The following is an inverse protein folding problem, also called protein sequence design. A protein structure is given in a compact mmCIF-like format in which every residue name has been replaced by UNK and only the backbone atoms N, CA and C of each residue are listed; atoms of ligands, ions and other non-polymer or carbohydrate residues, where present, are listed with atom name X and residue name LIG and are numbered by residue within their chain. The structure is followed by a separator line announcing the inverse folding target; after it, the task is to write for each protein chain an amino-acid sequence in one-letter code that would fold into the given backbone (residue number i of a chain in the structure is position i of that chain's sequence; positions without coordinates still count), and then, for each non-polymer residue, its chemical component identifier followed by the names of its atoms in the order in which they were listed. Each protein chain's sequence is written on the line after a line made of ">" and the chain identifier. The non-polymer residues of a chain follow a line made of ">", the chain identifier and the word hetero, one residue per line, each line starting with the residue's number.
data_IF_418651999271
#
_entry.id   IF_418651999271
#
_cell.length_a   1.000
_cell.length_b   1.000
_cell.length_c   1.000
_cell.angle_alpha   90.00
_cell.angle_beta   90.00
_cell.angle_gamma   90.00
#
_symmetry.space_group_name_H-M   'P 1'
#
loop_
_entity.id
_entity.type
_entity.pdbx_description
1 polymer ?
#
# COMPACT_ATOMS: atom_id res chain seq x y z
N UNK A 1 17.23 -4.32 20.23
CA UNK A 1 17.09 -5.60 18.94
C UNK A 1 15.88 -5.74 17.87
N UNK A 2 15.59 -4.49 16.95
CA UNK A 2 14.62 -4.58 16.32
C UNK A 2 15.11 -5.55 15.12
N UNK A 3 14.59 -6.55 15.01
CA UNK A 3 14.59 -7.28 13.61
C UNK A 3 13.84 -6.25 12.42
N UNK A 4 14.72 -6.06 11.70
CA UNK A 4 14.54 -5.62 10.51
C UNK A 4 14.14 -6.96 9.23
N UNK A 5 13.15 -6.96 9.56
CA UNK A 5 12.66 -8.58 8.36
C UNK A 5 12.40 -7.41 7.29
N UNK A 6 13.05 -7.36 6.29
CA UNK A 6 13.60 -6.99 4.78
C UNK A 6 12.95 -8.05 4.28
N UNK A 7 11.69 -8.39 4.18
CA UNK A 7 10.91 -8.25 2.83
C UNK A 7 10.90 -7.74 1.55
N UNK A 8 11.79 -8.24 0.73
CA UNK A 8 12.66 -7.74 -0.47
C UNK A 8 11.47 -6.64 -1.89
N UNK A 9 10.03 -6.77 -1.15
CA UNK A 9 9.25 -5.95 -1.82
C UNK A 9 8.07 -4.63 -1.14
N UNK A 10 8.21 -4.11 0.15
CA UNK A 10 7.48 -3.94 0.88
C UNK A 10 8.38 -3.48 2.39
N UNK A 11 8.30 -1.62 2.51
CA UNK A 11 9.05 -1.25 3.52
C UNK A 11 7.82 -1.44 4.39
N UNK A 12 8.22 -1.65 5.51
CA UNK A 12 7.00 -1.57 6.71
C UNK A 12 7.01 -0.24 7.04
N UNK A 13 6.20 0.41 7.47
CA UNK A 13 5.61 1.79 7.40
C UNK A 13 6.05 1.38 9.23
N UNK A 14 7.08 2.25 10.03
CA UNK A 14 6.63 1.72 11.66
C UNK A 14 5.81 2.73 12.18
N UNK A 15 5.21 2.23 13.50
CA UNK A 15 4.61 1.68 13.94
C UNK A 15 3.65 3.23 14.29
N UNK A 16 4.36 4.34 14.24
CA UNK A 16 4.66 6.03 14.80
C UNK A 16 3.77 6.77 13.34
N UNK A 17 4.21 6.03 12.22
CA UNK A 17 3.87 6.62 10.59
C UNK A 17 2.69 5.84 10.10
N UNK A 18 1.68 4.81 11.63
CA UNK A 18 0.83 4.16 10.22
C UNK A 18 -0.38 4.89 10.27
N UNK A 19 -0.95 4.77 8.84
CA UNK A 19 -1.73 5.66 8.48
C UNK A 19 -2.96 5.06 8.79
N UNK A 20 -4.16 5.77 9.40
CA UNK A 20 -5.61 5.02 9.75
C UNK A 20 -6.09 5.03 8.45
N UNK A 21 -7.07 4.11 8.42
CA UNK A 21 -7.89 3.73 7.30
C UNK A 21 -9.12 3.57 7.62
N UNK A 22 -9.86 3.33 7.19
CA UNK A 22 -11.50 2.91 6.69
C UNK A 22 -11.52 2.07 5.52
N UNK A 23 -12.10 1.00 6.09
CA UNK A 23 -12.34 0.12 4.81
C UNK A 23 -13.41 -0.68 5.13
N UNK A 24 -14.24 -0.82 3.49
CA UNK A 24 -15.59 -1.30 3.30
C UNK A 24 -15.48 -2.47 2.47
N UNK A 25 -16.11 -3.56 2.80
CA UNK A 25 -16.10 -4.66 1.96
C UNK A 25 -17.41 -4.89 1.19
N UNK A 26 -17.33 -5.54 -0.36
CA UNK A 26 -18.58 -5.74 -0.78
C UNK A 26 -19.75 -6.50 -0.22
N UNK A 27 -19.04 -7.68 0.29
CA UNK A 27 -19.81 -8.70 0.49
C UNK A 27 -20.12 -8.21 2.13
N UNK A 28 -20.10 -7.25 2.75
CA UNK A 28 -20.66 -6.48 3.93
C UNK A 28 -21.26 -4.61 3.31
N UNK A 29 -22.06 -4.73 2.74
CA UNK A 29 -22.15 -3.50 2.27
C UNK A 29 -22.62 -2.58 3.07
N UNK A 30 -22.42 -1.41 3.76
CA UNK A 30 -22.61 -0.65 5.10
C UNK A 30 -21.53 -0.46 6.22
N UNK A 31 -20.72 -1.90 6.40
CA UNK A 31 -20.19 -1.52 8.05
C UNK A 31 -19.49 -1.06 7.32
N UNK A 32 -18.60 -0.28 8.08
CA UNK A 32 -17.18 0.11 8.19
C UNK A 32 -16.19 -0.74 9.06
N UNK A 33 -15.16 -0.88 8.48
CA UNK A 33 -14.15 -1.91 9.21
C UNK A 33 -13.03 -0.76 9.48
N UNK A 34 -12.60 -0.87 11.01
CA UNK A 34 -10.66 -0.07 10.95
C UNK A 34 -9.90 -0.45 10.42
N UNK A 35 -8.90 -0.22 9.69
CA UNK A 35 -7.43 -0.96 9.31
C UNK A 35 -6.43 0.31 9.30
N UNK A 36 -5.11 -0.26 9.74
CA UNK A 36 -3.76 0.31 9.47
C UNK A 36 -3.19 -0.05 8.81
N UNK A 37 -1.97 1.14 7.63
CA UNK A 37 -1.47 0.98 6.50
C UNK A 37 -0.26 0.16 6.81
N UNK A 38 -0.18 -0.86 6.99
CA UNK A 38 1.02 -1.82 7.53
C UNK A 38 2.01 -1.23 6.14
N UNK A 39 2.50 -1.28 5.04
CA UNK A 39 2.96 -1.31 4.57
C UNK A 39 2.85 -0.78 3.00
N UNK A 40 3.54 0.18 2.01
CA UNK A 40 3.29 0.17 0.27
C UNK A 40 4.52 -0.18 -0.20
N UNK A 41 4.26 -0.76 -1.55
CA UNK A 41 5.31 -1.16 -1.98
C UNK A 41 6.06 -0.38 -2.82
N UNK A 42 7.58 -0.44 -2.76
CA UNK A 42 8.70 0.28 -3.00
C UNK A 42 8.94 0.45 -4.34
N UNK A 43 8.75 -0.30 -5.47
CA UNK A 43 8.60 -0.22 -6.21
C UNK A 43 8.11 -1.56 -7.09
N UNK A 44 7.53 -1.18 -8.59
CA UNK A 44 6.90 -1.52 -9.54
C UNK A 44 7.73 -1.46 -10.78
N UNK A 45 8.32 -2.83 -10.59
CA UNK A 45 8.62 -3.11 -11.87
C UNK A 45 8.22 -3.86 -13.24
N UNK A 46 7.37 -2.91 -14.12
CA UNK A 46 7.24 -3.40 -15.24
C UNK A 46 7.77 -4.64 -15.96
N UNK A 47 7.30 -5.31 -16.94
CA UNK A 47 7.43 -6.31 -17.43
C UNK A 47 8.07 -5.69 -19.01
N UNK A 48 7.17 -4.55 -19.46
CA UNK A 48 7.37 -3.63 -20.81
C UNK A 48 8.31 -2.57 -20.49
N UNK A 49 9.38 -2.42 -21.03
CA UNK A 49 10.64 -1.77 -21.15
C UNK A 49 11.27 -1.15 -19.84
N UNK A 50 11.48 -2.06 -19.12
CA UNK A 50 12.74 -3.03 -18.32
C UNK A 50 13.67 -2.47 -19.51
N UNK A 51 14.95 -1.00 -19.20
CA UNK A 51 16.58 -1.03 -19.46
C UNK A 51 17.80 -1.35 -18.97
N UNK A 52 17.87 -3.15 -19.80
CA UNK A 52 18.58 -3.32 -19.77
C UNK A 52 20.20 -2.66 -19.82
N UNK A 53 21.48 -1.94 -19.09
CA UNK A 53 22.54 -1.08 -19.83
C UNK A 53 22.01 0.10 -20.50
N UNK A 54 22.19 0.14 -21.68
CA UNK A 54 22.86 1.89 -22.11
C UNK A 54 21.26 1.81 -22.90
N UNK A 55 20.62 0.80 -23.24
CA UNK A 55 18.99 1.30 -24.36
C UNK A 55 18.27 0.43 -23.55
N UNK A 56 16.53 0.83 -23.80
CA UNK A 56 15.95 0.03 -23.19
C UNK A 56 15.59 -1.23 -24.14
N UNK A 57 14.93 -2.13 -23.63
CA UNK A 57 14.29 -3.13 -24.24
C UNK A 57 13.37 -3.12 -24.50
N UNK A 58 12.72 -2.74 -25.96
CA UNK A 58 11.72 -2.60 -26.40
C UNK A 58 11.20 -3.76 -27.14
N UNK A 59 10.35 -4.84 -26.68
CA UNK A 59 9.65 -5.27 -27.30
C UNK A 59 8.86 -5.14 -28.02
N UNK A 60 8.88 -5.66 -29.58
CA UNK A 60 7.70 -5.21 -30.37
C UNK A 60 6.45 -5.82 -29.84
N UNK A 61 5.55 -5.64 -28.92
CA UNK A 61 4.27 -5.71 -29.15
C UNK A 61 3.20 -4.72 -29.32
N UNK A 62 2.55 -4.74 -30.17
CA UNK A 62 1.25 -3.76 -30.78
C UNK A 62 0.37 -3.62 -29.49
N UNK A 63 1.25 -3.09 -27.92
CA UNK A 63 0.15 -2.61 -27.17
C UNK A 63 0.13 -0.98 -27.02
N UNK A 64 -0.57 -0.44 -27.87
CA UNK A 64 -0.71 1.02 -27.76
C UNK A 64 -1.41 1.63 -26.59
N UNK A 65 -2.21 0.69 -25.58
CA UNK A 65 -2.11 1.09 -24.29
C UNK A 65 -1.70 0.89 -23.38
N UNK A 66 -0.74 2.22 -22.56
CA UNK A 66 -0.10 1.97 -21.01
C UNK A 66 -0.85 1.90 -20.02
N UNK A 67 -0.87 0.46 -19.38
CA UNK A 67 -1.59 0.22 -18.44
C UNK A 67 -1.52 1.35 -17.01
N UNK A 68 -1.69 1.83 -16.41
CA UNK A 68 -1.08 2.32 -15.18
C UNK A 68 -0.88 1.64 -14.26
N UNK A 69 0.77 1.63 -13.78
CA UNK A 69 1.11 0.41 -12.62
C UNK A 69 1.32 1.15 -11.22
N UNK A 70 0.28 0.40 -10.47
CA UNK A 70 0.06 1.12 -9.16
C UNK A 70 0.52 0.37 -7.86
N UNK A 71 1.18 0.66 -6.88
CA UNK A 71 1.98 0.56 -6.22
C UNK A 71 1.23 -0.28 -5.41
N UNK A 72 1.46 -1.28 -4.39
CA UNK A 72 0.90 -2.32 -3.91
C UNK A 72 0.45 -1.67 -2.45
N UNK A 73 -0.39 -1.66 -1.56
CA UNK A 73 -0.72 -1.30 -0.39
C UNK A 73 -1.51 -2.03 -0.21
N UNK A 74 -0.73 -2.42 1.65
CA UNK A 74 -1.02 -3.28 2.54
C UNK A 74 -1.77 -2.90 3.80
N UNK A 75 -2.88 -3.47 4.08
CA UNK A 75 -3.55 -2.92 5.10
C UNK A 75 -3.95 -4.16 6.04
N UNK A 76 -3.95 -4.12 7.36
CA UNK A 76 -4.56 -4.95 8.31
C UNK A 76 -5.59 -4.44 8.80
N UNK A 77 -6.48 -4.97 9.11
CA UNK A 77 -7.77 -4.96 9.89
C UNK A 77 -7.35 -4.95 11.13
N UNK A 78 -8.19 -4.73 12.02
CA UNK A 78 -8.00 -3.91 13.65
C UNK A 78 -8.92 -5.06 14.36
N UNK A 79 -10.26 -5.20 13.98
CA UNK A 79 -10.90 -5.82 14.02
C UNK A 79 -11.38 -7.04 13.21
N UNK A 80 -11.94 -8.21 13.87
CA UNK A 80 -12.16 -9.43 13.35
C UNK A 80 -13.72 -9.26 14.19
N UNK A 81 -14.72 -9.49 12.99
CA UNK A 81 -16.11 -9.86 13.62
C UNK A 81 -16.46 -11.19 13.01
N UNK A 82 -17.34 -12.13 14.49
CA UNK A 82 -17.28 -13.44 14.08
C UNK A 82 -18.35 -13.66 13.09
N UNK A 83 -19.34 -13.00 13.19
CA UNK A 83 -20.61 -12.92 12.34
C UNK A 83 -19.95 -12.93 11.04
N UNK A 84 -19.37 -12.03 10.65
CA UNK A 84 -19.20 -12.01 9.34
C UNK A 84 -17.49 -12.05 9.08
N UNK A 85 -17.33 -13.42 8.68
CA UNK A 85 -15.55 -13.77 8.78
C UNK A 85 -15.34 -13.36 7.26
N UNK A 86 -13.87 -12.77 7.18
CA UNK A 86 -13.52 -12.37 6.00
C UNK A 86 -12.93 -13.48 4.66
N UNK A 87 -13.75 -13.18 4.00
CA UNK A 87 -13.61 -13.93 2.98
C UNK A 87 -12.31 -13.41 1.41
N UNK A 88 -11.04 -14.48 1.31
CA UNK A 88 -10.28 -13.98 1.11
C UNK A 88 -10.60 -14.20 -0.70
N UNK A 89 -10.50 -13.17 -1.55
CA UNK A 89 -10.79 -12.52 -2.98
C UNK A 89 -11.66 -11.70 -3.15
N UNK A 90 -12.60 -10.95 -1.50
CA UNK A 90 -13.47 -9.99 -1.83
C UNK A 90 -12.90 -8.72 -2.26
N UNK A 91 -13.38 -8.08 -3.05
CA UNK A 91 -13.10 -6.45 -3.32
C UNK A 91 -14.02 -5.68 -2.06
N UNK A 92 -12.46 -4.61 -2.04
CA UNK A 92 -12.92 -3.85 -1.08
C UNK A 92 -12.60 -2.33 -1.55
N UNK A 93 -13.64 -1.34 -0.82
CA UNK A 93 -12.78 0.33 -0.86
C UNK A 93 -12.28 0.54 0.05
N UNK A 94 -11.20 1.22 0.10
CA UNK A 94 -9.71 1.55 1.18
C UNK A 94 -9.81 3.52 1.42
N UNK A 95 -10.28 3.98 2.22
CA UNK A 95 -9.66 5.41 2.40
C UNK A 95 -9.03 5.70 3.27
N UNK A 96 -8.12 5.97 3.00
CA UNK A 96 -6.92 5.86 4.08
C UNK A 96 -7.15 7.74 4.30
N UNK A 97 -6.62 7.83 5.44
CA UNK A 97 -7.20 9.43 6.43
C UNK A 97 -5.92 10.16 6.96
N UNK A 98 -4.74 9.79 6.23
CA UNK A 98 -3.76 10.21 6.73
C UNK A 98 -2.93 9.47 7.28
N UNK A 99 -1.45 10.29 7.61
CA UNK A 99 -0.56 9.63 8.51
C UNK A 99 -0.62 10.78 9.56
N UNK A 100 -0.68 10.98 10.91
CA UNK A 100 -0.62 11.90 11.86
C UNK A 100 0.50 12.49 11.45
N UNK A 101 0.17 14.09 11.50
CA UNK A 101 1.50 15.14 11.62
C UNK A 101 2.66 14.57 12.42
N UNK A 102 3.80 14.71 11.90
CA UNK A 102 5.10 14.53 12.50
C UNK A 102 4.96 16.15 13.01
N UNK A 103 5.11 16.10 14.24
CA UNK A 103 5.19 17.13 14.97
C UNK A 103 6.46 17.89 14.40
N UNK A 104 6.93 18.53 13.71
CA UNK A 104 8.11 19.16 13.19
C UNK A 104 8.67 20.35 14.56
N UNK A 105 9.86 19.98 15.32
CA UNK A 105 10.44 20.56 15.81
C UNK A 105 10.62 21.69 15.33
N UNK A 106 10.61 22.94 15.82
CA UNK A 106 10.56 24.09 15.57
C UNK A 106 11.78 24.65 14.75
N UNK A 107 11.85 25.22 14.22
CA UNK A 107 13.20 26.18 13.46
C UNK A 107 13.93 26.97 14.38
N UNK A 108 14.94 26.88 14.55
CA UNK A 108 16.11 27.71 15.54
C UNK A 108 15.79 28.92 14.98
N UNK A 109 15.16 29.95 15.13
CA UNK A 109 14.97 31.51 15.32
C UNK A 109 16.69 32.06 15.78
N UNK A 110 17.06 32.12 14.34
CA UNK A 110 18.71 32.82 14.54
C UNK A 110 18.44 34.26 15.03
#
# INVERSE_FOLDING_TARGET
>A
MIALVLFLGFISVPASVMAGCDVYLLSYPGRRFRGVVQGIGWANKPDEGATAGVLPEVRQTLNWVRLANRFQVRVRLEEHDAERPFRMGTTAVVTIRGFPPTTSSALPTR
#
